data_IF_019461566885
#
_entry.id   IF_019461566885
#
_cell.length_a   1.000
_cell.length_b   1.000
_cell.length_c   1.000
_cell.angle_alpha   90.00
_cell.angle_beta   90.00
_cell.angle_gamma   90.00
#
_symmetry.space_group_name_H-M   'P 1'
#
loop_
_entity.id
_entity.type
_entity.pdbx_description
1 polymer ?
#
# COMPACT_ATOMS: atom_id res chain seq x y z
N UNK A 1 -3.42 4.68 20.71
CA UNK A 1 -3.82 5.61 19.78
C UNK A 1 -2.96 4.87 18.63
N UNK A 2 -4.08 3.66 17.58
CA UNK A 2 -3.67 3.51 16.03
C UNK A 2 -3.96 4.92 15.44
N UNK A 3 -3.02 5.10 14.84
CA UNK A 3 -3.50 6.52 13.48
C UNK A 3 -4.20 5.52 12.19
N UNK A 4 -5.28 5.67 12.17
CA UNK A 4 -6.01 5.33 11.10
C UNK A 4 -5.50 6.31 10.02
N UNK A 5 -4.87 6.10 8.83
CA UNK A 5 -3.94 7.04 7.52
C UNK A 5 -5.13 6.67 6.68
N UNK A 6 -6.43 7.12 6.38
CA UNK A 6 -7.63 7.56 5.81
C UNK A 6 -7.05 8.68 4.79
N UNK A 7 -6.55 8.42 3.71
CA UNK A 7 -7.08 9.74 2.54
C UNK A 7 -8.59 9.64 1.97
N UNK A 8 -9.10 10.97 2.72
CA UNK A 8 -10.72 11.05 1.96
C UNK A 8 -10.50 11.99 0.52
N UNK A 9 -11.14 11.49 -0.28
CA UNK A 9 -11.11 11.91 -1.37
C UNK A 9 -12.18 13.35 -1.23
N UNK A 10 -11.82 14.48 -2.44
CA UNK A 10 -13.10 15.80 -2.74
C UNK A 10 -14.49 15.39 -2.60
N UNK A 11 -14.72 13.93 -2.66
CA UNK A 11 -16.12 13.49 -2.56
C UNK A 11 -16.50 12.74 -1.16
N UNK A 12 -15.65 12.59 -0.07
CA UNK A 12 -15.52 12.22 1.38
C UNK A 12 -15.99 10.63 1.58
N UNK A 13 -15.06 9.79 0.19
CA UNK A 13 -15.09 8.18 0.68
C UNK A 13 -13.79 8.29 1.12
N UNK A 14 -13.61 7.66 1.91
CA UNK A 14 -12.74 7.14 2.75
C UNK A 14 -11.40 5.79 1.95
N UNK A 15 -10.15 6.21 1.31
CA UNK A 15 -9.78 5.33 0.22
C UNK A 15 -8.28 4.84 1.04
N UNK A 16 -8.13 3.51 0.51
CA UNK A 16 -7.06 2.62 1.16
C UNK A 16 -5.49 3.57 0.65
N UNK A 17 -4.67 3.65 1.59
CA UNK A 17 -3.49 4.61 1.64
C UNK A 17 -2.91 4.39 0.82
N UNK A 18 -3.34 5.21 -0.43
CA UNK A 18 -2.34 4.90 -1.69
C UNK A 18 -0.87 5.55 -1.52
N UNK A 19 0.28 4.96 -1.53
CA UNK A 19 1.52 5.33 -2.47
C UNK A 19 1.92 6.09 -3.23
N UNK A 20 2.14 7.78 -3.20
CA UNK A 20 1.89 8.32 -4.63
C UNK A 20 3.47 9.30 -4.55
N UNK A 21 3.94 9.40 -5.86
CA UNK A 21 5.33 9.80 -5.75
C UNK A 21 5.00 11.08 -6.94
N UNK A 22 5.44 12.27 -6.81
CA UNK A 22 5.43 12.96 -7.29
C UNK A 22 6.62 13.27 -7.83
N UNK A 23 6.74 13.54 -9.41
CA UNK A 23 8.35 13.18 -10.00
C UNK A 23 8.66 14.46 -11.00
N UNK A 24 9.20 15.39 -10.19
CA UNK A 24 9.46 16.87 -10.79
C UNK A 24 11.03 16.39 -11.84
N UNK A 25 11.35 17.06 -12.55
CA UNK A 25 13.03 17.15 -13.44
C UNK A 25 13.75 17.10 -12.27
N UNK A 26 14.13 18.07 -11.16
CA UNK A 26 15.33 17.14 -10.49
C UNK A 26 15.18 16.98 -8.97
N UNK A 27 13.77 16.11 -8.72
CA UNK A 27 13.49 15.66 -7.29
C UNK A 27 12.40 14.87 -7.27
N UNK A 28 12.25 14.33 -6.53
CA UNK A 28 10.48 14.08 -5.87
C UNK A 28 9.89 14.33 -4.85
N UNK A 29 8.74 14.43 -4.95
CA UNK A 29 7.65 14.44 -3.33
C UNK A 29 6.86 13.03 -3.08
N UNK A 30 6.96 12.73 -2.03
CA UNK A 30 6.38 11.70 -1.34
C UNK A 30 5.51 11.49 -0.25
N UNK A 31 4.19 11.17 -0.69
CA UNK A 31 2.91 11.01 0.11
C UNK A 31 3.19 10.59 1.58
N UNK A 32 2.66 10.42 2.76
CA UNK A 32 3.17 9.49 3.92
C UNK A 32 3.07 8.23 4.01
N UNK A 33 2.45 7.35 2.60
CA UNK A 33 2.43 6.00 2.20
C UNK A 33 3.49 5.86 1.23
N UNK A 34 3.70 7.05 1.25
CA UNK A 34 5.50 6.02 -0.26
C UNK A 34 6.13 6.50 1.06
N UNK A 35 6.43 7.36 1.68
CA UNK A 35 7.58 7.68 2.71
C UNK A 35 7.58 6.04 3.50
N UNK A 36 6.62 5.39 3.46
CA UNK A 36 6.81 4.44 4.22
C UNK A 36 7.73 3.24 3.52
N UNK A 37 8.25 3.28 2.24
CA UNK A 37 9.06 2.84 1.42
C UNK A 37 10.52 3.27 1.41
N UNK A 38 11.58 2.52 0.89
CA UNK A 38 12.81 3.07 0.67
C UNK A 38 12.72 3.75 -0.62
N UNK A 39 12.15 4.72 -1.08
CA UNK A 39 12.18 5.28 -2.49
C UNK A 39 13.49 6.20 -2.74
N UNK A 40 14.10 5.76 -3.51
CA UNK A 40 15.32 6.64 -4.17
C UNK A 40 15.19 6.83 -5.14
N UNK A 41 15.59 8.47 -5.51
CA UNK A 41 15.10 9.03 -6.99
C UNK A 41 17.18 9.17 -7.71
N UNK A 42 16.79 8.59 -9.18
CA UNK A 42 18.02 8.93 -9.71
C UNK A 42 18.06 9.81 -10.83
N UNK A 43 18.37 10.90 -11.64
CA UNK A 43 18.07 11.29 -12.93
C UNK A 43 19.42 11.19 -13.52
N UNK A 44 19.39 9.80 -14.18
CA UNK A 44 20.13 9.28 -15.26
C UNK A 44 21.04 10.37 -16.40
N UNK A 45 20.11 11.33 -16.91
CA UNK A 45 19.70 11.99 -18.55
C UNK A 45 18.43 13.24 -18.43
N UNK A 46 18.73 13.35 -19.04
CA UNK A 46 17.80 14.39 -19.88
C UNK A 46 16.52 13.20 -20.15
N UNK A 47 15.59 13.82 -19.20
CA UNK A 47 13.80 13.28 -19.87
C UNK A 47 14.03 11.76 -19.14
N UNK A 48 15.17 11.19 -18.37
CA UNK A 48 15.58 10.06 -17.89
C UNK A 48 15.61 10.00 -16.30
N UNK A 49 14.74 9.75 -15.90
CA UNK A 49 14.10 9.23 -14.37
C UNK A 49 14.28 7.62 -13.89
N UNK A 50 14.77 7.67 -12.98
CA UNK A 50 15.01 6.32 -12.10
C UNK A 50 14.43 6.17 -10.93
N UNK A 51 13.58 5.59 -10.13
CA UNK A 51 12.94 5.81 -8.71
C UNK A 51 13.25 4.18 -8.42
N UNK A 52 13.59 3.85 -7.48
CA UNK A 52 13.77 2.85 -7.25
C UNK A 52 13.97 2.60 -5.64
N UNK A 53 13.63 1.27 -5.10
CA UNK A 53 13.45 0.89 -3.62
C UNK A 53 11.65 0.81 -3.51
N UNK A 54 10.68 1.29 -5.08
CA UNK A 54 9.79 1.00 -5.09
C UNK A 54 8.84 -0.58 -4.86
N UNK A 55 7.98 -1.23 -4.63
CA UNK A 55 7.27 -2.25 -4.69
C UNK A 55 6.57 -2.25 -6.50
N UNK A 56 6.74 -1.41 -7.25
CA UNK A 56 6.33 -1.29 -8.58
C UNK A 56 5.18 -0.20 -8.49
N UNK A 57 4.87 -0.51 -9.70
CA UNK A 57 3.09 0.41 -9.71
C UNK A 57 2.06 -0.18 -9.11
N UNK A 58 1.30 0.67 -8.68
CA UNK A 58 -0.15 0.25 -8.10
C UNK A 58 -0.72 -1.04 -9.49
N UNK A 59 -1.61 -1.74 -8.72
CA UNK A 59 -1.91 -3.47 -9.63
C UNK A 59 -3.36 -2.82 -10.29
N UNK A 60 -4.09 -2.18 -8.94
CA UNK A 60 -5.43 -1.59 -9.51
C UNK A 60 -5.64 -0.26 -9.83
N UNK A 61 -6.86 0.33 -11.01
CA UNK A 61 -6.93 2.30 -11.10
C UNK A 61 -5.93 2.58 -11.84
N UNK A 62 -5.81 3.91 -11.62
CA UNK A 62 -4.31 4.68 -12.04
C UNK A 62 -2.53 4.02 -11.68
N UNK A 63 -2.13 4.36 -12.61
CA UNK A 63 -0.77 4.24 -12.52
C UNK A 63 0.03 5.43 -12.33
N UNK A 64 0.27 6.27 -13.39
CA UNK A 64 0.64 7.08 -13.94
C UNK A 64 -0.35 8.48 -14.33
N UNK A 65 0.18 9.86 -14.31
CA UNK A 65 -0.46 11.08 -14.66
C UNK A 65 0.23 11.67 -15.19
N UNK A 66 0.35 12.29 -16.19
CA UNK A 66 0.99 13.01 -16.79
C UNK A 66 0.65 14.17 -16.42
N UNK A 67 1.54 15.49 -16.71
CA UNK A 67 1.10 16.94 -16.24
C UNK A 67 0.35 17.07 -17.74
N UNK A 68 -1.00 18.31 -17.37
CA UNK A 68 -1.57 18.54 -19.07
C UNK A 68 -1.80 20.25 -18.91
N UNK A 69 -1.76 20.61 -19.88
CA UNK A 69 -2.21 21.87 -20.20
C UNK A 69 -3.67 22.50 -19.53
N UNK A 70 -3.67 23.89 -19.63
CA UNK A 70 -5.18 24.31 -19.15
C UNK A 70 -6.25 24.45 -20.68
N UNK A 71 -5.56 23.06 -21.59
CA UNK A 71 -6.80 22.98 -22.13
C UNK A 71 -6.98 21.63 -22.80
N UNK A 72 -6.36 20.46 -21.46
CA UNK A 72 -6.25 19.39 -21.41
C UNK A 72 -5.40 18.47 -21.95
N UNK A 73 -4.35 19.11 -22.63
CA UNK A 73 -3.18 18.32 -23.68
C UNK A 73 -2.22 17.83 -23.03
N UNK A 74 -1.56 16.53 -23.00
CA UNK A 74 -0.29 16.07 -21.89
C UNK A 74 1.00 17.31 -22.41
N UNK A 75 1.38 17.43 -21.55
CA UNK A 75 2.84 18.44 -22.09
C UNK A 75 4.03 17.60 -22.68
N UNK A 76 4.28 16.33 -22.09
CA UNK A 76 5.28 15.43 -22.73
C UNK A 76 4.74 14.30 -22.61
N UNK A 77 5.55 13.43 -23.53
CA UNK A 77 5.33 12.02 -23.81
C UNK A 77 6.30 11.51 -22.91
N UNK A 78 5.15 10.50 -21.54
CA UNK A 78 5.85 9.73 -20.80
C UNK A 78 6.16 7.96 -21.53
N UNK A 79 7.07 7.48 -21.41
CA UNK A 79 7.55 6.11 -21.66
C UNK A 79 7.71 5.74 -20.04
N UNK A 80 7.58 4.34 -19.92
CA UNK A 80 7.66 3.82 -18.28
C UNK A 80 7.76 2.45 -18.52
N UNK A 81 8.42 1.83 -17.55
CA UNK A 81 8.82 0.53 -17.34
C UNK A 81 9.37 -0.13 -16.18
N UNK A 82 8.92 -1.53 -15.27
CA UNK A 82 9.41 -1.97 -14.30
C UNK A 82 10.80 -2.75 -14.75
N UNK A 83 12.02 -2.54 -14.43
CA UNK A 83 12.74 -3.51 -14.57
C UNK A 83 13.08 -4.70 -13.87
N UNK A 84 13.72 -5.70 -14.11
CA UNK A 84 13.78 -6.64 -13.49
C UNK A 84 13.71 -6.76 -11.95
N UNK A 85 14.88 -5.74 -11.61
CA UNK A 85 15.09 -5.27 -9.97
C UNK A 85 14.08 -5.10 -9.00
N UNK A 86 13.08 -4.55 -10.11
CA UNK A 86 11.80 -4.22 -9.56
C UNK A 86 11.77 -2.68 -9.15
N UNK A 87 12.75 -1.71 -9.62
CA UNK A 87 12.80 -0.28 -9.96
C UNK A 87 12.17 0.24 -11.28
N UNK A 88 11.73 1.56 -11.16
CA UNK A 88 10.75 1.94 -12.27
C UNK A 88 11.69 2.88 -12.88
N UNK A 89 11.59 2.95 -14.27
CA UNK A 89 12.44 3.72 -15.13
C UNK A 89 10.98 4.24 -15.79
N UNK A 90 11.43 6.07 -15.61
CA UNK A 90 10.52 6.74 -16.67
C UNK A 90 11.42 7.62 -17.22
N UNK A 91 10.83 7.41 -18.44
CA UNK A 91 11.78 8.16 -19.76
C UNK A 91 10.66 9.44 -20.37
N UNK A 92 10.65 10.70 -20.36
CA UNK A 92 10.14 11.76 -20.78
C UNK A 92 10.10 12.28 -22.23
N UNK A 93 9.83 12.71 -23.21
CA UNK A 93 10.19 12.80 -24.02
C UNK A 93 9.43 14.00 -25.07
N UNK A 94 9.36 14.86 -26.24
CA UNK A 94 9.12 15.61 -26.95
C UNK A 94 7.88 15.17 -27.55
N UNK A 95 6.46 15.21 -27.82
CA UNK A 95 5.20 14.50 -28.54
C UNK A 95 5.93 15.41 -30.00
N UNK A 96 5.65 14.24 -31.30
CA UNK A 96 5.43 14.56 -32.61
C UNK A 96 4.35 13.48 -33.29
N UNK A 97 3.98 14.16 -34.43
CA UNK A 97 2.55 13.68 -35.16
C UNK A 97 3.57 12.70 -35.74
N UNK A 98 2.57 11.15 -35.74
CA UNK A 98 3.04 10.13 -36.38
C UNK A 98 1.77 10.05 -37.54
N UNK A 99 2.31 10.43 -38.50
CA UNK A 99 1.72 10.46 -39.70
C UNK A 99 1.01 9.41 -40.50
N UNK A 100 2.04 8.39 -40.10
CA UNK A 100 1.42 6.53 -40.13
C UNK A 100 0.70 6.01 -39.37
N UNK A 101 0.40 6.22 -37.87
CA UNK A 101 -0.42 6.22 -37.60
C UNK A 101 -1.47 7.15 -36.99
N UNK A 102 -1.66 8.29 -37.49
CA UNK A 102 -2.30 9.50 -37.49
C UNK A 102 -2.58 9.80 -35.96
N UNK A 103 -1.30 10.12 -35.29
CA UNK A 103 -1.35 9.91 -33.95
C UNK A 103 -0.05 10.37 -33.18
N UNK A 104 -0.72 11.39 -31.94
CA UNK A 104 0.54 11.55 -30.98
C UNK A 104 1.40 10.92 -30.67
N UNK A 105 2.79 10.76 -30.80
CA UNK A 105 3.50 9.93 -30.35
C UNK A 105 4.43 10.57 -29.31
N UNK A 106 5.34 9.53 -28.65
CA UNK A 106 6.67 10.30 -28.01
C UNK A 106 7.59 9.97 -29.11
N UNK A 107 8.61 11.00 -29.07
CA UNK A 107 9.72 11.53 -29.98
C UNK A 107 10.75 10.94 -29.30
N UNK A 108 11.16 9.85 -29.40
CA UNK A 108 12.36 8.65 -29.22
C UNK A 108 13.88 9.25 -28.97
N UNK A 109 14.01 10.42 -30.16
CA UNK A 109 14.98 11.23 -30.48
C UNK A 109 14.97 12.50 -30.06
N UNK A 110 14.05 13.15 -29.18
CA UNK A 110 14.11 13.98 -28.65
C UNK A 110 13.29 14.30 -27.18
N UNK A 111 14.47 13.16 -26.41
CA UNK A 111 13.96 13.28 -24.86
C UNK A 111 14.01 14.86 -24.22
N UNK A 112 13.26 15.04 -23.40
CA UNK A 112 12.76 16.66 -22.75
C UNK A 112 12.20 15.96 -21.64
N UNK A 113 12.91 16.96 -20.53
CA UNK A 113 12.75 16.77 -19.29
C UNK A 113 11.15 17.56 -18.60
N UNK A 114 11.16 16.84 -17.47
CA UNK A 114 9.33 17.39 -17.28
C UNK A 114 9.59 18.95 -17.00
N UNK A 115 8.42 19.59 -17.30
CA UNK A 115 8.72 20.75 -16.90
C UNK A 115 8.75 21.64 -16.08
N UNK A 116 9.86 22.54 -15.75
CA UNK A 116 9.28 23.71 -14.51
C UNK A 116 8.20 23.85 -13.91
N UNK A 117 7.92 23.51 -12.57
CA UNK A 117 6.58 23.75 -12.20
C UNK A 117 5.11 22.91 -12.14
N UNK A 118 5.93 22.18 -13.05
CA UNK A 118 5.05 20.46 -13.31
C UNK A 118 5.98 19.30 -12.80
N UNK A 119 5.04 18.10 -12.74
CA UNK A 119 5.29 17.00 -11.99
C UNK A 119 4.49 15.81 -12.66
N UNK A 120 4.74 14.39 -12.81
CA UNK A 120 4.08 13.01 -12.94
C UNK A 120 3.95 12.78 -12.03
N UNK A 121 2.31 12.41 -11.60
CA UNK A 121 2.07 11.57 -10.72
C UNK A 121 2.25 10.30 -10.67
N UNK A 122 2.89 9.23 -9.64
CA UNK A 122 3.08 7.87 -9.80
C UNK A 122 2.66 7.18 -8.68
N UNK A 123 1.61 6.19 -8.99
CA UNK A 123 0.89 5.66 -7.83
C UNK A 123 1.57 4.11 -7.70
N UNK A 124 2.41 3.99 -6.94
CA UNK A 124 2.90 2.81 -6.20
C UNK A 124 2.11 1.60 -5.93
N UNK A 125 2.60 0.64 -5.64
CA UNK A 125 1.86 -0.72 -5.00
C UNK A 125 1.82 0.07 -3.48
N UNK A 126 0.58 -0.64 -2.50
CA UNK A 126 0.87 -0.52 -1.35
C UNK A 126 1.64 -1.85 -0.61
N UNK A 127 2.39 -1.57 0.21
CA UNK A 127 3.45 -2.47 1.32
C UNK A 127 1.80 -2.89 2.19
N UNK A 128 1.56 -4.40 2.07
CA UNK A 128 0.34 -5.21 2.95
C UNK A 128 0.74 -4.57 4.29
N UNK A 129 0.13 -3.59 5.01
CA UNK A 129 0.18 -3.85 6.69
C UNK A 129 -0.01 -4.84 6.99
N UNK A 130 0.85 -4.93 8.00
CA UNK A 130 0.82 -6.35 9.07
C UNK A 130 -0.22 -6.80 9.22
N UNK A 131 -1.70 -7.94 9.26
CA UNK A 131 -2.60 -7.75 10.42
C UNK A 131 -1.99 -7.99 11.54
N UNK A 132 -2.80 -7.02 12.25
CA UNK A 132 -2.54 -6.50 13.85
C UNK A 132 -2.41 -8.53 14.28
N UNK A 133 -1.70 -8.79 15.11
CA UNK A 133 -2.08 -9.86 16.22
C UNK A 133 -3.04 -10.32 16.82
N UNK A 134 -4.35 -10.47 16.57
CA UNK A 134 -5.23 -10.62 17.17
C UNK A 134 -4.42 -10.77 18.66
N UNK A 135 -4.76 -10.00 19.78
CA UNK A 135 -3.91 -10.29 21.04
C UNK A 135 -5.06 -11.17 21.39
N UNK A 136 -4.40 -12.95 21.63
CA UNK A 136 -4.62 -14.03 21.68
C UNK A 136 -5.67 -13.70 23.34
N UNK A 137 -6.86 -14.18 23.07
CA UNK A 137 -7.92 -14.04 24.07
C UNK A 137 -7.53 -15.43 25.10
N UNK A 138 -6.78 -14.50 26.37
CA UNK A 138 -6.09 -15.72 27.61
C UNK A 138 -7.19 -15.44 27.94
N UNK A 139 -8.26 -15.78 27.77
CA UNK A 139 -9.80 -16.53 28.72
C UNK A 139 -8.80 -17.09 29.53
N UNK A 140 -9.72 -17.07 30.87
CA UNK A 140 -8.77 -17.44 32.01
C UNK A 140 -9.82 -18.93 32.00
N UNK A 141 -8.94 -20.13 32.28
CA UNK A 141 -9.25 -21.45 32.31
C UNK A 141 -10.41 -21.79 33.22
N UNK A 142 -10.79 -20.92 33.73
CA UNK A 142 -12.32 -21.11 34.71
C UNK A 142 -13.30 -20.79 34.14
N UNK A 143 -13.56 -20.72 32.64
CA UNK A 143 -14.74 -20.54 31.77
C UNK A 143 -15.08 -21.27 30.89
N UNK A 144 -14.44 -22.35 30.85
CA UNK A 144 -14.15 -23.42 30.01
C UNK A 144 -15.62 -24.35 30.57
N UNK A 145 -16.82 -24.46 29.69
CA UNK A 145 -17.82 -25.31 30.34
C UNK A 145 -17.53 -26.81 29.79
N UNK A 146 -16.05 -27.11 30.56
CA UNK A 146 -15.46 -28.88 30.26
C UNK A 146 -16.20 -29.22 31.58
N UNK A 147 -16.76 -28.76 32.51
CA UNK A 147 -17.13 -29.56 33.76
C UNK A 147 -18.28 -30.27 34.10
N UNK A 148 -19.28 -29.59 33.19
CA UNK A 148 -21.01 -29.99 33.06
C UNK A 148 -20.92 -31.68 32.57
N UNK A 149 -20.18 -32.16 31.36
CA UNK A 149 -20.28 -33.03 30.89
C UNK A 149 -19.39 -34.24 31.93
N UNK A 150 -18.29 -33.83 32.28
CA UNK A 150 -17.48 -34.95 33.12
C UNK A 150 -18.52 -35.13 34.65
N UNK A 151 -19.19 -34.31 35.51
CA UNK A 151 -19.81 -34.68 36.14
C UNK A 151 -20.98 -35.31 35.57
N UNK A 152 -21.95 -35.26 34.66
CA UNK A 152 -22.44 -35.49 33.70
C UNK A 152 -22.40 -37.50 34.10
N UNK A 153 -21.13 -37.47 33.56
CA UNK A 153 -20.31 -39.12 32.91
C UNK A 153 -20.13 -39.36 34.57
N UNK A 154 -19.85 -38.78 35.61
CA UNK A 154 -19.65 -39.73 36.86
C UNK A 154 -20.34 -40.06 37.78
N UNK A 155 -21.83 -39.66 37.65
CA UNK A 155 -23.37 -39.79 38.09
C UNK A 155 -23.82 -41.46 37.21
N UNK A 156 -23.97 -41.19 35.94
CA UNK A 156 -24.13 -42.38 35.48
C UNK A 156 -23.26 -43.86 35.36
N UNK A 157 -21.99 -44.02 36.10
CA UNK A 157 -20.95 -44.52 36.33
C UNK A 157 -21.36 -45.18 37.64
N UNK A 158 -21.83 -44.84 38.56
CA UNK A 158 -22.11 -45.64 39.62
C UNK A 158 -21.07 -45.90 40.65
N UNK A 159 -20.11 -44.81 40.68
CA UNK A 159 -18.73 -44.77 41.40
C UNK A 159 -18.90 -43.28 42.81
N UNK A 160 -19.35 -43.76 43.77
CA UNK A 160 -20.05 -43.53 44.97
C UNK A 160 -18.79 -41.72 44.96
N UNK A 161 -19.06 -40.77 45.21
CA UNK A 161 -17.63 -39.85 45.80
C UNK A 161 -17.64 -40.09 47.11
N UNK A 162 -16.24 -39.92 47.36
CA UNK A 162 -15.15 -39.55 48.30
C UNK A 162 -16.05 -38.55 49.61
N UNK A 163 -16.11 -38.98 50.52
CA UNK A 163 -16.70 -38.27 51.62
C UNK A 163 -15.76 -37.12 52.08
N UNK A 164 -16.02 -35.95 51.99
CA UNK A 164 -15.41 -34.95 52.45
C UNK A 164 -15.96 -34.75 53.87
N UNK A 165 -14.51 -34.83 54.70
CA UNK A 165 -14.78 -35.10 56.10
C UNK A 165 -15.02 -32.72 56.33
N UNK A 166 -16.31 -32.48 56.66
CA UNK A 166 -16.16 -31.05 57.22
C UNK A 166 -15.94 -31.32 58.89
N UNK A 167 -14.59 -30.36 58.56
CA UNK A 167 -14.03 -29.91 60.32
C UNK A 167 -14.14 -28.71 59.60
N UNK A 168 -15.20 -27.49 59.88
CA UNK A 168 -15.31 -26.06 60.72
C UNK A 168 -14.04 -25.96 61.44
N UNK A 169 -12.99 -25.07 61.09
CA UNK A 169 -12.71 -24.24 62.29
C UNK A 169 -12.94 -22.87 62.34
N UNK A 170 -13.97 -22.13 62.97
CA UNK A 170 -13.77 -21.03 62.91
C UNK A 170 -13.29 -20.77 64.58
N UNK A 171 -11.97 -20.32 64.60
CA UNK A 171 -11.69 -19.41 65.90
C UNK A 171 -10.59 -20.35 66.99
#
# INVERSE_FOLDING_TARGET
MTAQNTTTDGNGFIKAASPVVKLFQSHIELNNDAAKQPITFDKLGTGDYLIKGSLGFAQEGWYIEVPKDANGNTVVAVEYSTLENGDLSIKTYKRKFDVEKAAIVADLENPLDIPEGRWIDIRLHEEPEPEPEEPLSETPVDFQPTNLSQAVAAAMNGVEPPEISETDETL
#
